data_IF_197057437432
#
_entry.id   IF_197057437432
#
_cell.length_a   1.000
_cell.length_b   1.000
_cell.length_c   1.000
_cell.angle_alpha   90.00
_cell.angle_beta   90.00
_cell.angle_gamma   90.00
#
_symmetry.space_group_name_H-M   'P 1'
#
loop_
_entity.id
_entity.type
_entity.pdbx_description
1 polymer ?
#
# COMPACT_ATOMS: atom_id res chain seq x y z
N UNK A 1 14.12 -12.78 25.11
CA UNK A 1 14.82 -11.65 26.15
C UNK A 1 14.28 -11.72 27.34
N UNK A 2 15.13 -11.21 28.13
CA UNK A 2 15.10 -10.77 30.10
C UNK A 2 13.87 -9.98 30.30
N UNK A 3 13.32 -10.44 31.50
CA UNK A 3 12.70 -9.13 32.18
C UNK A 3 12.65 -7.72 31.52
N UNK A 4 13.93 -7.44 31.82
CA UNK A 4 14.44 -6.18 31.90
C UNK A 4 14.72 -5.82 30.42
N UNK A 5 15.10 -6.60 29.85
CA UNK A 5 15.27 -6.49 28.12
C UNK A 5 14.00 -6.22 27.49
N UNK A 6 13.33 -6.74 27.91
CA UNK A 6 11.43 -6.96 27.42
C UNK A 6 11.10 -5.46 27.92
N UNK A 7 11.17 -4.65 29.10
CA UNK A 7 11.21 -3.39 29.45
C UNK A 7 11.57 -2.65 28.31
N UNK A 8 12.88 -2.70 28.25
CA UNK A 8 14.04 -1.47 27.34
C UNK A 8 13.36 -1.49 26.30
N UNK A 9 13.28 -2.70 25.51
CA UNK A 9 12.59 -3.05 23.86
C UNK A 9 10.86 -2.24 23.86
N UNK A 10 9.96 -2.23 24.90
CA UNK A 10 9.06 -1.71 25.06
C UNK A 10 8.95 0.20 25.65
N UNK A 11 10.29 0.36 25.97
CA UNK A 11 10.57 1.46 26.14
C UNK A 11 10.70 2.64 25.26
N UNK A 12 11.91 1.61 24.08
CA UNK A 12 12.18 2.38 22.46
C UNK A 12 11.19 2.38 21.61
N UNK A 13 9.40 1.98 22.25
CA UNK A 13 8.71 1.97 21.08
C UNK A 13 8.37 3.23 21.02
N UNK A 14 8.58 3.85 19.61
CA UNK A 14 7.88 5.48 19.37
C UNK A 14 6.28 5.50 18.95
N UNK A 15 5.46 4.54 18.90
CA UNK A 15 4.34 4.02 18.36
C UNK A 15 3.94 4.73 17.39
N UNK A 16 4.69 4.76 16.13
CA UNK A 16 4.65 5.35 14.92
C UNK A 16 3.23 5.45 14.49
N UNK A 17 2.92 3.84 14.43
CA UNK A 17 1.02 3.34 14.14
C UNK A 17 0.25 3.84 14.88
N UNK A 18 0.41 4.87 15.85
CA UNK A 18 -0.78 5.35 16.45
C UNK A 18 -0.62 6.63 15.71
N UNK A 19 -1.26 7.35 14.32
CA UNK A 19 -1.31 8.30 13.55
C UNK A 19 -1.96 9.53 14.29
N UNK A 20 -2.67 9.92 14.96
CA UNK A 20 -3.02 10.93 15.76
C UNK A 20 -1.98 11.38 16.58
N UNK A 21 -1.45 10.54 17.03
CA UNK A 21 0.27 10.96 17.87
C UNK A 21 1.40 10.89 16.91
N UNK A 22 1.72 10.37 15.98
CA UNK A 22 2.88 10.37 15.07
C UNK A 22 2.90 11.54 14.19
N UNK A 23 3.32 12.61 15.00
CA UNK A 23 3.35 14.49 13.91
C UNK A 23 4.63 14.31 12.77
N UNK A 24 5.05 13.10 12.78
CA UNK A 24 6.46 12.93 11.40
C UNK A 24 4.88 12.49 10.36
N UNK A 25 4.03 11.85 10.50
CA UNK A 25 3.05 11.15 9.49
C UNK A 25 2.48 12.24 9.66
N UNK A 26 1.82 12.89 10.07
CA UNK A 26 0.75 13.79 10.02
C UNK A 26 1.08 15.09 8.94
N UNK A 27 2.71 15.84 9.58
CA UNK A 27 3.10 16.47 8.73
C UNK A 27 3.53 16.07 7.09
N UNK A 28 3.85 15.06 7.39
CA UNK A 28 4.00 14.08 5.48
C UNK A 28 2.57 14.38 4.82
N UNK A 29 1.63 14.30 5.77
CA UNK A 29 0.80 13.48 5.34
C UNK A 29 -0.17 15.04 4.38
N UNK A 30 -0.12 16.28 5.51
CA UNK A 30 -0.45 17.45 5.50
C UNK A 30 0.11 18.36 4.03
N UNK A 31 1.70 18.03 4.13
CA UNK A 31 2.63 18.22 3.02
C UNK A 31 1.48 17.43 1.41
N UNK A 32 1.72 16.17 1.47
CA UNK A 32 0.96 15.81 0.35
C UNK A 32 -0.09 16.16 -0.14
N UNK A 33 -1.50 16.75 0.68
CA UNK A 33 -2.54 17.59 0.61
C UNK A 33 -1.86 18.87 -0.26
N UNK A 34 -0.59 19.55 0.29
CA UNK A 34 -0.38 21.09 -0.15
C UNK A 34 0.25 20.56 -1.33
N UNK A 35 0.53 19.49 -1.78
CA UNK A 35 1.14 19.20 -3.19
C UNK A 35 0.41 18.80 -4.27
N UNK A 36 -0.94 18.50 -3.90
CA UNK A 36 -2.35 18.26 -4.58
C UNK A 36 -2.31 17.13 -4.94
N UNK A 37 -2.25 16.27 -3.36
CA UNK A 37 -2.98 14.97 -3.25
C UNK A 37 -4.27 14.80 -2.97
N UNK A 38 -5.07 14.41 -3.89
CA UNK A 38 -6.77 14.07 -4.24
C UNK A 38 -6.91 13.08 -2.83
N UNK A 39 -7.12 13.52 -2.09
CA UNK A 39 -7.74 12.90 -0.55
C UNK A 39 -9.24 12.49 -0.83
N UNK A 40 -9.70 10.96 -0.77
CA UNK A 40 -9.98 9.55 -0.95
C UNK A 40 -10.51 8.70 0.83
N UNK A 41 -8.99 9.36 1.69
CA UNK A 41 -9.03 8.53 2.45
C UNK A 41 -9.00 9.34 3.95
N UNK A 42 -9.51 9.15 5.13
CA UNK A 42 -8.99 10.13 6.27
C UNK A 42 -8.03 9.37 6.87
N UNK A 43 -7.50 10.36 8.22
CA UNK A 43 -6.47 10.01 9.30
C UNK A 43 -7.06 9.02 9.96
N UNK A 44 -8.29 8.75 10.45
CA UNK A 44 -9.22 7.99 11.07
C UNK A 44 -9.51 6.81 10.76
N UNK A 45 -9.78 6.89 9.54
CA UNK A 45 -10.34 5.45 8.13
C UNK A 45 -8.90 5.02 8.49
N UNK A 46 -7.36 5.47 8.10
CA UNK A 46 -6.34 4.99 8.09
C UNK A 46 -5.81 4.48 9.41
N UNK A 47 -6.27 4.92 10.71
CA UNK A 47 -5.90 4.42 11.91
C UNK A 47 -6.89 3.01 11.99
N UNK A 48 -8.26 3.09 12.05
CA UNK A 48 -9.08 1.81 11.50
C UNK A 48 -8.62 1.00 11.05
N UNK A 49 -8.05 1.23 9.70
CA UNK A 49 -7.36 0.30 8.78
C UNK A 49 -5.95 -0.14 9.51
N UNK A 50 -5.42 -0.16 9.88
CA UNK A 50 -3.84 -0.51 10.96
C UNK A 50 -4.18 -1.14 11.94
N UNK A 51 -5.85 -0.97 12.70
CA UNK A 51 -5.89 -1.41 13.79
C UNK A 51 -6.53 -2.92 13.55
N UNK A 52 -7.47 -2.74 12.30
CA UNK A 52 -8.01 -4.20 11.82
C UNK A 52 -7.08 -4.78 11.18
N UNK A 53 -6.17 -4.54 10.58
CA UNK A 53 -4.96 -5.50 9.81
C UNK A 53 -4.01 -5.88 10.89
N UNK A 54 -3.56 -5.47 11.97
CA UNK A 54 -3.11 -6.03 13.20
C UNK A 54 -3.49 -6.97 13.87
N UNK A 55 -4.95 -6.67 14.42
CA UNK A 55 -6.09 -7.56 14.67
C UNK A 55 -6.57 -8.76 14.19
N UNK A 56 -6.47 -8.74 12.69
CA UNK A 56 -6.36 -9.84 12.21
C UNK A 56 -5.29 -11.11 12.04
N UNK A 57 -4.39 -10.56 11.71
CA UNK A 57 -3.03 -11.34 12.19
C UNK A 57 -2.44 -12.18 13.93
N UNK A 58 -3.15 -10.87 14.33
CA UNK A 58 -2.99 -11.85 16.03
C UNK A 58 -4.26 -12.82 15.86
N UNK A 59 -5.54 -12.61 15.53
CA UNK A 59 -6.34 -14.03 15.48
C UNK A 59 -5.80 -14.75 14.50
N UNK A 60 -5.62 -14.77 13.27
CA UNK A 60 -4.91 -15.50 12.38
C UNK A 60 -3.63 -16.63 12.51
N UNK A 61 -2.98 -15.81 13.61
CA UNK A 61 -1.69 -16.58 14.42
C UNK A 61 -2.19 -16.25 15.84
N UNK A 62 -2.66 -17.43 16.54
CA UNK A 62 -2.76 -16.88 17.73
C UNK A 62 -1.45 -17.75 18.57
N UNK A 63 -1.51 -17.10 19.51
CA UNK A 63 0.08 -17.75 20.58
C UNK A 63 -0.20 -19.38 20.51
N UNK A 64 -1.14 -19.69 20.42
CA UNK A 64 -1.23 -21.52 20.39
C UNK A 64 -0.56 -22.30 19.30
N UNK A 65 -0.69 -20.82 18.20
CA UNK A 65 0.22 -21.96 16.72
C UNK A 65 1.47 -21.83 17.31
N UNK A 66 1.95 -20.92 17.83
CA UNK A 66 3.56 -20.72 18.50
C UNK A 66 3.82 -21.53 19.75
N UNK A 67 3.44 -21.75 20.32
CA UNK A 67 3.27 -23.17 21.01
C UNK A 67 3.85 -24.40 20.38
N UNK A 68 3.02 -24.75 19.41
CA UNK A 68 3.00 -25.48 18.57
C UNK A 68 4.18 -25.86 18.19
N UNK A 69 4.44 -24.67 17.04
CA UNK A 69 6.10 -24.42 16.61
C UNK A 69 6.54 -24.73 17.52
N UNK A 70 7.05 -24.35 18.94
CA UNK A 70 7.81 -23.97 20.12
C UNK A 70 7.67 -25.35 20.60
N UNK A 71 7.15 -26.90 19.68
CA UNK A 71 7.37 -28.22 20.78
C UNK A 71 6.63 -27.87 21.90
N UNK A 72 5.94 -26.78 22.58
CA UNK A 72 5.27 -27.03 24.17
C UNK A 72 3.72 -27.61 23.95
N UNK A 73 3.21 -27.96 23.16
CA UNK A 73 1.99 -28.56 22.20
C UNK A 73 1.61 -30.68 22.95
N UNK A 74 0.51 -31.03 23.33
CA UNK A 74 0.68 -32.30 23.85
C UNK A 74 0.08 -32.96 22.19
N UNK A 75 -0.10 -33.85 21.88
CA UNK A 75 -0.65 -35.22 21.10
C UNK A 75 -1.80 -34.95 20.62
N UNK A 76 -2.49 -34.41 21.81
CA UNK A 76 -4.71 -34.36 21.03
C UNK A 76 -4.53 -32.61 20.13
N UNK A 77 -4.02 -31.87 19.83
CA UNK A 77 -4.20 -30.40 19.65
C UNK A 77 -3.12 -30.90 18.34
N UNK A 78 -2.31 -31.87 18.08
CA UNK A 78 -2.07 -31.29 16.72
C UNK A 78 -3.04 -31.63 15.70
N UNK A 79 -4.06 -32.42 16.01
CA UNK A 79 -5.05 -32.74 15.16
C UNK A 79 -6.35 -31.35 15.28
N UNK A 80 -5.96 -30.08 15.42
CA UNK A 80 -6.70 -29.31 15.06
C UNK A 80 -6.51 -28.63 13.82
N UNK A 81 -7.66 -28.08 12.55
CA UNK A 81 -7.22 -27.35 11.48
C UNK A 81 -6.46 -25.97 11.99
N UNK A 82 -5.17 -25.65 11.81
CA UNK A 82 -4.98 -24.09 11.83
C UNK A 82 -6.15 -22.70 11.42
N UNK A 83 -6.53 -21.81 11.89
CA UNK A 83 -7.00 -20.47 11.48
C UNK A 83 -6.21 -19.83 10.56
N UNK A 84 -4.70 -19.94 10.46
CA UNK A 84 -3.87 -19.77 9.61
C UNK A 84 -4.54 -20.56 8.20
N UNK A 85 -4.60 -21.59 8.61
CA UNK A 85 -5.39 -22.55 6.95
C UNK A 85 -6.73 -22.28 6.20
N UNK A 86 -7.25 -21.38 6.78
CA UNK A 86 -9.05 -20.97 7.01
C UNK A 86 -9.11 -19.34 6.59
N UNK A 87 -8.12 -18.69 7.46
CA UNK A 87 -8.12 -16.81 7.44
C UNK A 87 -7.45 -16.58 6.30
N UNK A 88 -7.32 -16.44 4.61
CA UNK A 88 -6.92 -16.13 3.92
C UNK A 88 -7.54 -14.61 3.67
N UNK A 89 -6.35 -13.86 2.91
CA UNK A 89 -6.29 -12.43 2.25
C UNK A 89 -7.31 -11.82 1.55
N UNK A 90 -8.25 -12.86 1.20
CA UNK A 90 -9.31 -12.04 0.09
C UNK A 90 -10.71 -12.29 1.62
N UNK A 91 -10.62 -13.08 2.21
CA UNK A 91 -11.52 -12.71 3.37
C UNK A 91 -11.38 -11.20 4.29
N UNK A 92 -9.98 -11.30 4.18
CA UNK A 92 -9.27 -9.79 4.83
C UNK A 92 -10.07 -8.58 4.29
N UNK A 93 -9.78 -8.64 2.66
CA UNK A 93 -10.20 -7.10 2.12
C UNK A 93 -11.38 -7.03 2.29
N UNK A 94 -12.61 -8.17 1.77
CA UNK A 94 -13.74 -8.50 2.77
C UNK A 94 -14.66 -7.56 3.51
N UNK A 95 -13.62 -7.41 4.81
CA UNK A 95 -14.08 -6.63 6.17
C UNK A 95 -13.09 -5.35 5.72
N UNK A 96 -12.74 -4.63 5.04
CA UNK A 96 -12.71 -3.42 4.80
C UNK A 96 -13.10 -2.50 4.12
N UNK A 97 -13.23 -1.68 4.68
CA UNK A 97 -13.94 -0.54 3.59
C UNK A 97 -13.62 -0.03 2.41
N UNK A 98 -14.47 0.37 1.06
CA UNK A 98 -14.31 0.43 -0.32
C UNK A 98 -12.61 1.20 -0.33
N UNK A 99 -13.02 2.36 0.81
CA UNK A 99 -11.54 3.13 0.57
C UNK A 99 -10.29 2.53 0.96
N UNK A 100 -10.46 1.62 2.34
CA UNK A 100 -9.09 0.82 2.85
C UNK A 100 -8.31 -0.06 1.51
N UNK A 101 -9.82 -0.73 0.92
CA UNK A 101 -9.79 -1.78 -0.46
C UNK A 101 -8.50 -1.36 -1.39
N UNK A 102 -9.38 0.07 -2.11
CA UNK A 102 -8.61 1.45 -2.82
C UNK A 102 -7.29 1.58 -2.88
N UNK A 103 -7.04 1.96 -1.09
CA UNK A 103 -5.42 1.87 -0.65
C UNK A 103 -4.81 0.97 -1.06
N UNK A 104 -5.51 -0.05 -0.59
CA UNK A 104 -4.88 -1.41 -0.76
C UNK A 104 -4.18 -1.99 -2.26
N UNK A 105 -5.09 -1.83 -2.90
CA UNK A 105 -4.87 -2.04 -4.23
C UNK A 105 -4.17 -0.81 -5.01
N UNK A 106 -4.39 -0.30 -4.23
CA UNK A 106 -3.02 1.11 -5.27
C UNK A 106 -3.47 1.38 -6.83
N UNK A 107 -4.63 1.26 -6.90
CA UNK A 107 -4.86 1.68 -8.50
C UNK A 107 -5.14 3.07 -8.88
N UNK A 108 -5.06 3.77 -10.56
CA UNK A 108 -5.05 4.42 -11.12
C UNK A 108 -6.29 4.68 -10.92
N UNK A 109 -6.95 6.08 -10.21
CA UNK A 109 -8.01 6.87 -9.99
C UNK A 109 -8.09 8.01 -10.74
N UNK A 110 -9.32 7.63 -11.65
CA UNK A 110 -10.16 8.61 -12.56
C UNK A 110 -11.70 8.86 -12.28
N UNK A 111 -12.30 10.30 -12.46
CA UNK A 111 -13.84 10.10 -12.53
C UNK A 111 -14.69 8.99 -13.14
N UNK A 112 -13.81 8.26 -14.18
CA UNK A 112 -14.44 7.57 -15.04
C UNK A 112 -14.23 5.81 -15.19
N UNK A 113 -13.88 5.10 -14.29
CA UNK A 113 -13.98 3.98 -14.44
C UNK A 113 -14.97 2.79 -14.82
N UNK A 114 -13.94 1.69 -15.46
CA UNK A 114 -14.84 0.66 -16.04
C UNK A 114 -14.60 -0.59 -15.89
N UNK A 115 -15.42 -1.64 -15.70
CA UNK A 115 -15.05 -2.86 -15.30
C UNK A 115 -15.64 -3.71 -16.64
N UNK A 116 -14.23 -4.60 -17.55
CA UNK A 116 -14.01 -5.59 -18.30
C UNK A 116 -14.05 -6.85 -17.75
N UNK A 117 -14.59 -7.31 -18.44
CA UNK A 117 -15.02 -8.90 -18.06
C UNK A 117 -13.56 -9.24 -19.08
N UNK A 118 -12.72 -10.79 -18.74
CA UNK A 118 -11.85 -10.91 -19.49
C UNK A 118 -12.65 -12.23 -19.15
N UNK A 119 -12.45 -12.97 -20.76
CA UNK A 119 -12.66 -14.51 -21.24
C UNK A 119 -11.43 -15.41 -21.33
N UNK A 120 -11.69 -16.57 -21.46
CA UNK A 120 -10.76 -17.54 -21.44
C UNK A 120 -12.15 -18.63 -22.00
N UNK A 121 -12.28 -18.81 -23.54
CA UNK A 121 -12.84 -19.73 -23.90
C UNK A 121 -14.37 -19.94 -23.67
N UNK A 122 -15.21 -18.50 -24.10
CA UNK A 122 -16.21 -17.90 -23.58
C UNK A 122 -16.58 -17.88 -22.07
N UNK A 123 -15.78 -17.81 -21.03
CA UNK A 123 -15.76 -17.87 -19.66
C UNK A 123 -15.29 -16.78 -19.13
N UNK A 124 -16.09 -15.82 -18.98
CA UNK A 124 -15.42 -14.79 -17.38
C UNK A 124 -14.64 -15.20 -16.44
N UNK A 125 -12.96 -15.33 -16.70
CA UNK A 125 -12.28 -15.87 -16.22
C UNK A 125 -11.60 -14.56 -14.97
N UNK A 126 -11.92 -13.34 -15.29
CA UNK A 126 -11.20 -12.19 -14.32
C UNK A 126 -12.09 -11.02 -15.03
N UNK A 127 -11.26 -9.91 -13.98
CA UNK A 127 -12.25 -8.29 -14.54
C UNK A 127 -11.10 -7.67 -14.57
N UNK A 128 -10.99 -6.49 -15.69
CA UNK A 128 -9.51 -5.76 -15.97
C UNK A 128 -10.81 -4.52 -15.37
N UNK A 129 -9.92 -3.61 -15.13
CA UNK A 129 -10.06 -2.70 -14.52
C UNK A 129 -9.65 -1.44 -15.12
N UNK A 130 -10.77 -0.60 -16.25
CA UNK A 130 -9.82 0.92 -16.97
C UNK A 130 -10.33 1.91 -16.11
N UNK A 131 -9.53 2.63 -16.45
CA UNK A 131 -9.51 4.31 -16.27
C UNK A 131 -9.77 5.40 -17.53
N UNK A 132 -9.98 6.05 -17.31
CA UNK A 132 -9.68 7.14 -18.45
C UNK A 132 -9.51 8.25 -18.11
N UNK A 133 -8.80 8.96 -18.88
CA UNK A 133 -8.69 10.38 -18.79
C UNK A 133 -8.80 11.47 -19.71
N UNK A 134 -9.66 12.46 -19.94
CA UNK A 134 -9.35 13.74 -20.94
C UNK A 134 -8.20 14.38 -21.13
N UNK A 135 -7.78 14.35 -22.35
CA UNK A 135 -6.63 15.39 -23.02
C UNK A 135 -7.38 16.35 -23.76
N UNK A 136 -7.04 17.81 -23.12
CA UNK A 136 -7.33 18.99 -24.39
C UNK A 136 -6.37 19.12 -25.43
N UNK A 137 -6.47 19.33 -26.57
CA UNK A 137 -5.67 20.48 -27.65
C UNK A 137 -5.78 21.81 -27.01
N UNK A 138 -4.63 22.21 -27.25
CA UNK A 138 -4.53 23.68 -27.44
C UNK A 138 -4.62 24.04 -28.87
N UNK A 139 -4.90 25.26 -29.06
CA UNK A 139 -4.88 26.19 -30.68
C UNK A 139 -2.92 26.30 -30.91
N UNK A 140 -2.26 25.49 -29.98
CA UNK A 140 -0.91 25.41 -31.22
C UNK A 140 -0.68 23.81 -31.75
N UNK A 141 -1.76 22.88 -31.37
CA UNK A 141 -1.43 21.71 -31.68
C UNK A 141 -2.58 22.05 -33.43
N UNK A 142 -1.68 20.94 -34.07
CA UNK A 142 -1.70 20.43 -35.50
C UNK A 142 -3.38 20.50 -35.47
N UNK A 143 -3.81 19.43 -34.97
CA UNK A 143 -5.20 18.59 -34.79
C UNK A 143 -6.25 19.18 -34.09
N UNK A 144 -6.30 20.20 -33.43
CA UNK A 144 -7.13 21.18 -33.21
C UNK A 144 -8.50 21.37 -33.23
N UNK A 145 -8.56 21.79 -35.06
CA UNK A 145 -9.27 22.24 -35.72
C UNK A 145 -10.21 20.93 -35.43
N UNK A 146 -10.40 19.85 -35.46
CA UNK A 146 -11.19 18.41 -36.04
C UNK A 146 -12.12 18.17 -34.32
N UNK A 147 -10.68 17.90 -33.62
CA UNK A 147 -11.33 17.40 -32.29
C UNK A 147 -10.87 18.50 -31.53
N UNK A 148 -11.53 18.99 -30.23
CA UNK A 148 -10.93 20.09 -28.66
C UNK A 148 -10.35 18.85 -28.32
N UNK A 149 -10.69 17.72 -27.94
CA UNK A 149 -10.41 16.70 -26.99
C UNK A 149 -10.11 14.93 -27.70
N UNK A 150 -9.34 14.06 -26.52
CA UNK A 150 -9.51 12.50 -26.67
C UNK A 150 -9.70 12.38 -25.68
N UNK A 151 -9.53 11.04 -25.44
CA UNK A 151 -9.62 10.24 -24.34
C UNK A 151 -8.68 9.17 -24.18
N UNK A 152 -7.67 9.52 -23.24
CA UNK A 152 -6.75 8.45 -23.05
C UNK A 152 -7.22 7.51 -22.13
N UNK A 153 -7.35 5.67 -22.46
CA UNK A 153 -7.98 5.00 -21.62
C UNK A 153 -6.97 4.19 -20.85
N UNK A 154 -6.53 3.58 -20.25
CA UNK A 154 -5.55 2.70 -19.34
C UNK A 154 -5.82 1.69 -18.58
N UNK A 155 -5.03 0.73 -18.02
CA UNK A 155 -5.13 -0.52 -17.49
C UNK A 155 -5.35 0.29 -15.62
N UNK A 156 -6.06 -0.16 -15.17
CA UNK A 156 -5.76 0.70 -13.63
C UNK A 156 -4.43 0.22 -12.79
N UNK A 157 -4.47 -1.13 -12.91
CA UNK A 157 -3.67 -1.77 -12.01
C UNK A 157 -2.22 -1.03 -12.92
N UNK A 158 -2.09 -1.24 -13.75
CA UNK A 158 -0.39 -1.52 -14.26
C UNK A 158 -0.39 0.16 -14.77
N UNK A 159 -1.35 0.62 -15.68
CA UNK A 159 -0.99 1.98 -15.86
C UNK A 159 -0.88 2.06 -17.66
N UNK A 160 -0.83 0.29 -18.19
CA UNK A 160 -0.78 0.74 -19.33
C UNK A 160 -2.06 1.12 -20.54
N UNK A 161 -1.47 2.12 -21.63
CA UNK A 161 -2.23 2.71 -21.94
C UNK A 161 -2.48 1.92 -23.25
N UNK A 162 -3.75 2.15 -23.72
CA UNK A 162 -4.63 1.83 -24.75
C UNK A 162 -4.03 2.61 -25.79
N UNK A 163 -3.17 1.97 -27.05
CA UNK A 163 -3.10 2.50 -28.13
C UNK A 163 -3.62 2.80 -28.78
N UNK A 164 -4.59 3.77 -29.17
CA UNK A 164 -5.64 4.15 -30.39
C UNK A 164 -4.74 4.93 -31.55
N UNK A 165 -6.06 5.79 -32.07
CA UNK A 165 -5.67 6.37 -33.49
C UNK A 165 -5.42 7.96 -32.55
N UNK A 166 -5.68 7.95 -31.92
CA UNK A 166 -5.96 9.66 -31.24
C UNK A 166 -4.36 9.55 -30.03
N UNK A 167 -3.78 8.53 -29.45
CA UNK A 167 -2.39 8.73 -28.80
C UNK A 167 -1.16 8.01 -29.90
N UNK A 168 -1.42 7.45 -30.67
CA UNK A 168 -0.45 7.29 -32.06
C UNK A 168 -0.18 8.15 -32.74
N UNK A 169 -0.75 9.30 -32.93
CA UNK A 169 -0.57 11.07 -33.29
C UNK A 169 0.54 11.71 -32.39
N UNK A 170 1.15 11.02 -30.70
CA UNK A 170 1.65 11.81 -29.95
C UNK A 170 3.18 10.54 -29.70
N UNK A 171 2.51 9.39 -29.37
CA UNK A 171 3.13 8.27 -29.14
C UNK A 171 3.59 7.13 -30.45
N UNK A 172 5.01 6.91 -30.53
CA UNK A 172 5.81 6.27 -31.11
C UNK A 172 6.08 4.92 -30.81
N UNK A 173 6.12 4.48 -29.49
CA UNK A 173 6.46 2.92 -29.13
C UNK A 173 5.10 2.81 -29.04
N UNK A 174 5.21 1.14 -29.17
CA UNK A 174 4.06 -0.05 -29.33
C UNK A 174 3.52 -0.22 -27.74
N UNK A 175 4.64 0.48 -26.97
CA UNK A 175 3.67 0.15 -25.48
C UNK A 175 3.88 0.78 -24.61
N UNK A 176 3.48 2.02 -23.65
CA UNK A 176 3.49 3.26 -22.98
C UNK A 176 2.70 3.11 -21.44
N UNK A 177 2.72 3.57 -20.67
CA UNK A 177 2.22 3.66 -19.43
C UNK A 177 1.80 4.94 -18.79
N UNK A 178 0.56 5.61 -17.57
CA UNK A 178 0.43 6.73 -18.38
C UNK A 178 1.43 7.70 -17.50
N UNK A 179 2.15 7.23 -16.53
CA UNK A 179 3.74 7.54 -15.94
C UNK A 179 4.87 8.24 -17.10
N UNK A 180 5.47 7.46 -17.84
CA UNK A 180 5.60 7.73 -19.20
C UNK A 180 5.01 8.70 -19.96
N UNK A 181 3.72 8.52 -20.49
CA UNK A 181 3.06 9.56 -21.15
C UNK A 181 2.72 10.82 -20.91
N UNK A 182 2.61 10.82 -19.51
CA UNK A 182 2.75 12.12 -18.69
C UNK A 182 4.21 12.76 -19.10
N UNK A 183 5.40 11.91 -18.85
CA UNK A 183 6.82 12.76 -18.94
C UNK A 183 6.87 13.28 -21.16
N UNK A 184 6.43 11.91 -21.41
CA UNK A 184 6.52 12.16 -23.00
C UNK A 184 5.98 13.69 -23.11
N UNK A 185 4.53 13.93 -22.60
CA UNK A 185 3.75 14.84 -23.02
C UNK A 185 4.31 16.38 -22.12
N UNK A 186 4.90 16.25 -21.47
CA UNK A 186 5.51 17.27 -20.73
C UNK A 186 6.83 17.80 -21.15
N UNK A 187 7.53 16.69 -21.78
CA UNK A 187 8.87 16.99 -22.90
C UNK A 187 8.36 17.56 -24.44
N UNK A 188 7.44 17.02 -24.86
CA UNK A 188 7.38 16.73 -26.32
C UNK A 188 5.95 18.01 -26.35
N UNK A 189 4.53 18.32 -25.69
CA UNK A 189 3.71 18.57 -26.20
C UNK A 189 3.38 19.12 -24.97
N UNK A 190 4.25 20.08 -23.98
CA UNK A 190 3.32 20.80 -23.25
C UNK A 190 2.94 21.74 -23.40
N UNK A 191 3.19 22.50 -24.39
CA UNK A 191 2.49 24.01 -25.33
C UNK A 191 1.23 23.53 -26.14
N UNK A 192 0.97 21.99 -26.60
CA UNK A 192 -0.21 21.61 -27.27
C UNK A 192 -1.45 20.68 -26.55
N UNK A 193 -0.84 20.16 -25.51
CA UNK A 193 -1.78 19.44 -25.05
C UNK A 193 -2.04 19.71 -23.71
N UNK A 194 -3.55 20.16 -22.53
CA UNK A 194 -4.09 19.52 -21.70
C UNK A 194 -3.83 18.72 -21.18
N UNK A 195 -3.29 17.84 -20.26
CA UNK A 195 -3.09 17.04 -19.99
C UNK A 195 -3.51 16.88 -18.35
N UNK A 196 -3.59 18.04 -17.44
CA UNK A 196 -3.70 18.16 -16.15
C UNK A 196 -4.65 16.82 -15.70
N UNK A 197 -5.53 16.33 -16.13
CA UNK A 197 -6.12 15.11 -15.55
C UNK A 197 -5.36 13.72 -15.32
N UNK A 198 -4.54 13.78 -16.46
CA UNK A 198 -3.14 12.17 -16.58
C UNK A 198 -2.21 12.53 -15.18
N UNK A 199 -2.09 13.91 -15.66
CA UNK A 199 -0.96 14.36 -14.63
C UNK A 199 -1.15 14.23 -12.82
N UNK A 200 -2.58 14.70 -12.88
CA UNK A 200 -2.39 14.33 -11.37
C UNK A 200 -2.95 13.03 -11.07
N UNK A 201 -3.58 12.37 -12.27
CA UNK A 201 -3.65 10.71 -12.06
C UNK A 201 -2.34 9.68 -11.40
N UNK A 202 -1.32 10.40 -12.56
CA UNK A 202 0.11 9.50 -12.36
C UNK A 202 0.37 10.11 -10.68
N UNK A 203 0.24 11.16 -10.67
CA UNK A 203 0.84 11.68 -9.26
C UNK A 203 0.14 10.97 -7.98
N UNK A 204 -1.19 11.12 -8.25
CA UNK A 204 -2.04 10.02 -6.83
C UNK A 204 -1.88 8.71 -6.90
N UNK A 205 -1.88 7.59 -8.09
CA UNK A 205 -1.25 6.72 -7.97
C UNK A 205 0.06 6.59 -7.18
N UNK A 206 1.26 7.56 -7.55
CA UNK A 206 2.64 7.59 -6.75
C UNK A 206 2.35 7.99 -5.38
N UNK A 207 1.84 8.54 -5.22
CA UNK A 207 1.00 8.87 -3.41
C UNK A 207 0.25 8.21 -2.38
N UNK A 208 -0.59 7.47 -3.21
CA UNK A 208 -1.39 6.31 -2.65
C UNK A 208 -0.57 4.97 -2.40
N UNK A 209 0.37 4.65 -3.41
CA UNK A 209 1.27 3.62 -3.20
C UNK A 209 2.04 3.69 -2.25
N UNK A 210 2.88 5.14 -2.01
CA UNK A 210 3.33 5.55 -0.82
C UNK A 210 3.01 5.51 0.43
N UNK A 211 1.88 5.86 0.61
CA UNK A 211 1.25 6.13 1.77
C UNK A 211 0.33 4.54 1.75
N UNK A 212 -0.13 3.53 0.97
CA UNK A 212 -0.34 1.99 1.24
C UNK A 212 1.22 1.53 1.97
N UNK A 213 1.85 1.45 1.55
CA UNK A 213 3.53 1.13 2.09
C UNK A 213 3.78 1.44 3.38
N UNK A 214 3.86 3.15 3.33
CA UNK A 214 3.87 3.46 5.15
C UNK A 214 3.08 2.94 5.90
N UNK A 215 1.54 2.58 5.63
CA UNK A 215 0.23 2.09 6.56
C UNK A 215 1.03 0.55 6.90
N UNK A 216 1.21 0.14 5.42
CA UNK A 216 1.75 -1.29 6.05
C UNK A 216 2.88 -1.84 6.75
N UNK A 217 4.28 -1.02 7.19
CA UNK A 217 4.78 -1.29 7.94
C UNK A 217 4.66 -0.24 9.10
N UNK A 218 3.21 0.11 9.25
CA UNK A 218 3.05 0.93 10.81
C UNK A 218 2.25 -0.94 11.41
N UNK A 219 1.20 -1.68 10.71
CA UNK A 219 0.73 -2.74 11.03
C UNK A 219 2.07 -3.56 11.08
N UNK A 220 3.23 -3.77 10.66
CA UNK A 220 4.44 -4.81 10.80
C UNK A 220 4.67 -4.32 12.17
N UNK A 221 4.95 -2.84 12.54
CA UNK A 221 5.31 -2.15 13.53
C UNK A 221 4.62 -2.69 14.93
N UNK A 222 3.10 -2.24 14.90
CA UNK A 222 2.21 -2.59 15.62
C UNK A 222 2.19 -3.96 16.04
N UNK A 223 2.39 -5.21 15.20
CA UNK A 223 2.40 -6.52 15.23
C UNK A 223 3.62 -7.11 16.15
N UNK A 224 4.42 -6.26 15.75
CA UNK A 224 5.78 -6.67 16.46
C UNK A 224 5.76 -6.18 18.18
N UNK A 225 5.10 -4.86 18.18
CA UNK A 225 5.10 -4.33 19.38
C UNK A 225 4.20 -4.70 20.50
N UNK A 226 3.16 -5.65 19.88
CA UNK A 226 1.89 -5.88 20.38
C UNK A 226 2.43 -6.61 21.90
N UNK A 227 1.79 -6.81 22.80
CA UNK A 227 1.75 -6.61 24.17
C UNK A 227 0.96 -7.89 24.51
N UNK A 228 0.40 -8.53 23.50
CA UNK A 228 -0.56 -9.47 23.28
C UNK A 228 0.46 -10.83 23.55
N UNK A 229 1.34 -10.50 23.69
CA UNK A 229 2.29 -11.42 22.94
C UNK A 229 4.41 -11.28 23.22
N UNK A 230 5.16 -12.47 23.41
CA UNK A 230 6.09 -12.11 23.42
C UNK A 230 6.52 -11.44 22.01
N UNK A 231 8.00 -10.81 22.27
CA UNK A 231 8.46 -9.63 20.71
C UNK A 231 8.56 -10.91 19.80
N UNK A 232 9.30 -11.79 19.94
CA UNK A 232 9.90 -13.13 18.90
C UNK A 232 8.80 -13.18 17.39
N UNK A 233 7.66 -14.04 18.95
CA UNK A 233 6.22 -13.97 18.41
C UNK A 233 5.05 -13.22 17.70
N UNK A 234 5.90 -11.63 18.17
CA UNK A 234 5.19 -10.20 17.05
C UNK A 234 5.84 -10.30 15.85
N UNK A 235 7.05 -10.27 16.15
CA UNK A 235 8.11 -9.94 14.84
C UNK A 235 7.70 -11.23 13.72
N UNK A 236 7.47 -12.37 14.17
CA UNK A 236 6.99 -13.78 13.23
C UNK A 236 5.50 -13.96 12.87
N UNK A 237 4.46 -13.23 13.47
CA UNK A 237 3.47 -12.39 12.87
C UNK A 237 3.66 -11.11 11.89
N UNK A 238 4.57 -10.07 12.36
CA UNK A 238 4.61 -9.00 11.09
C UNK A 238 5.09 -9.80 10.01
N UNK A 239 6.76 -10.50 10.16
CA UNK A 239 7.07 -11.09 8.93
C UNK A 239 6.08 -12.15 7.96
N UNK A 240 4.92 -13.26 8.67
CA UNK A 240 4.25 -13.26 8.14
C UNK A 240 3.31 -12.61 6.80
N UNK A 241 2.86 -11.60 7.90
CA UNK A 241 1.86 -10.19 7.14
C UNK A 241 2.37 -9.64 6.23
N UNK A 242 3.81 -9.37 6.12
CA UNK A 242 4.65 -9.10 5.18
C UNK A 242 4.66 -9.77 4.04
N UNK A 243 5.12 -11.10 4.11
CA UNK A 243 5.22 -12.40 3.08
C UNK A 243 3.91 -12.20 2.24
N UNK A 244 2.34 -12.36 3.29
CA UNK A 244 1.19 -12.24 2.50
C UNK A 244 1.19 -10.96 1.54
N UNK A 245 1.44 -9.63 2.20
CA UNK A 245 0.96 -9.01 0.99
C UNK A 245 1.80 -8.82 0.55
N UNK A 246 3.18 -8.54 0.53
CA UNK A 246 4.10 -8.94 -0.80
C UNK A 246 3.64 -9.55 -2.08
N UNK A 247 3.30 -10.85 -1.64
CA UNK A 247 2.91 -12.01 -2.46
C UNK A 247 1.31 -11.53 -3.13
N UNK A 248 0.51 -10.97 -2.05
CA UNK A 248 -0.82 -10.62 -2.71
C UNK A 248 -0.99 -9.87 -3.58
N UNK A 249 -0.10 -8.91 -3.21
CA UNK A 249 0.29 -7.21 -4.44
C UNK A 249 1.07 -7.44 -5.05
N UNK A 250 2.47 -7.93 -4.59
CA UNK A 250 3.52 -7.69 -6.15
C UNK A 250 4.23 -6.52 -5.06
N UNK A 251 3.89 -6.71 -3.99
CA UNK A 251 4.77 -5.48 -3.32
C UNK A 251 6.30 -6.03 -2.71
N UNK A 252 7.32 -5.27 -2.00
CA UNK A 252 8.86 -5.31 -1.87
C UNK A 252 8.71 -4.70 -0.43
N UNK A 253 7.95 -4.78 0.47
CA UNK A 253 8.14 -4.61 1.49
C UNK A 253 9.19 -4.95 2.66
N UNK A 254 9.83 -4.23 3.09
CA UNK A 254 11.00 -4.96 3.76
C UNK A 254 10.90 -5.02 5.02
N UNK A 255 11.17 -6.18 5.71
CA UNK A 255 11.40 -6.61 6.91
C UNK A 255 12.76 -5.60 7.83
N UNK A 256 13.77 -5.39 6.98
CA UNK A 256 14.74 -4.63 7.69
C UNK A 256 15.04 -3.57 8.99
N UNK A 257 13.41 -2.45 8.53
CA UNK A 257 13.25 -2.10 10.37
C UNK A 257 12.92 -2.87 11.29
N UNK A 258 12.34 -4.09 11.22
CA UNK A 258 11.62 -5.01 12.30
C UNK A 258 13.05 -5.60 12.58
N UNK A 259 14.19 -5.95 11.85
CA UNK A 259 15.40 -7.04 11.99
C UNK A 259 16.20 -6.05 12.72
N UNK A 260 16.12 -5.18 12.55
CA UNK A 260 17.43 -3.86 13.04
C UNK A 260 16.89 -3.87 14.41
N UNK A 261 15.82 -3.50 14.68
CA UNK A 261 14.90 -3.70 16.02
C UNK A 261 15.15 -4.70 16.85
N UNK A 262 14.97 -6.08 16.46
CA UNK A 262 14.87 -7.36 16.83
C UNK A 262 16.40 -7.78 17.08
N UNK A 263 17.39 -7.29 16.45
CA UNK A 263 18.94 -7.72 16.99
C UNK A 263 19.71 -6.44 17.47
N UNK A 264 19.27 -5.49 17.84
CA UNK A 264 19.70 -4.51 18.76
C UNK A 264 19.81 -5.45 20.63
N UNK A 265 20.82 -4.96 21.04
CA UNK A 265 20.90 -5.40 22.38
C UNK A 265 20.69 -5.15 22.96
N UNK A 266 19.59 -5.42 24.07
CA UNK A 266 18.60 -4.66 24.90
C UNK A 266 18.73 -4.53 26.48
N UNK A 267 20.14 -5.23 26.82
CA UNK A 267 20.68 -5.48 28.11
C UNK A 267 20.98 -4.01 28.93
N UNK A 268 20.95 -2.74 28.29
CA UNK A 268 20.98 -1.46 28.68
C UNK A 268 20.20 -1.10 27.97
N UNK A 269 19.31 0.28 29.34
CA UNK A 269 18.41 1.23 29.08
C UNK A 269 18.60 2.40 28.17
N UNK A 270 18.38 2.20 27.34
CA UNK A 270 19.19 3.59 25.52
C UNK A 270 17.98 4.63 25.47
N UNK A 271 16.89 4.46 26.97
CA UNK A 271 15.57 6.03 26.64
C UNK A 271 16.53 6.91 27.38
N UNK A 272 17.42 6.25 28.42
CA UNK A 272 17.88 7.09 29.35
C UNK A 272 19.09 7.84 28.87
N UNK A 273 19.75 7.43 27.45
CA UNK A 273 21.10 8.22 27.26
C UNK A 273 20.08 9.60 26.71
N UNK A 274 20.61 10.49 27.86
CA UNK A 274 20.29 11.98 27.30
C UNK A 274 21.87 12.00 26.25
N UNK A 275 21.21 12.27 25.11
CA UNK A 275 22.01 12.85 24.05
C UNK A 275 22.13 14.67 24.70
N UNK A 276 23.43 14.79 25.35
CA UNK A 276 24.25 15.90 25.72
C UNK A 276 24.02 16.46 24.27
N UNK A 277 23.63 17.24 23.38
CA UNK A 277 24.01 17.89 22.23
C UNK A 277 24.85 19.53 22.95
N UNK A 278 25.90 19.28 22.61
CA UNK A 278 26.55 20.77 22.25
C UNK A 278 26.17 21.11 20.94
#
# INVERSE_FOLDING_TARGET
>A
MTKEELKNFYSEDEKLYDLNENKKFLYMFNHLIDEGYELFIGIDEMQDMIDRLAAWYEIKFPEREFDFYDGKMTSDFSKFKELSDVMDIKQLFFRLTDNQQKLLEGLYRSNVQKNYPIYDMDKVVGVSKKVYYKVERTENDKYFSKYKDFVVSADAETGLVDMDYEIEKYVSVDEIDVYNLVKLFIDEHYDKLDFSELEKASNNKYLDNYLRDRLLEFVALKLLYSRRTIPERGYERARRFMDEFNKKLGLNLSMERLDNIMNRDYKEDRSKVKIISL
#
